data_IF_534251395372
#
_entry.id   IF_534251395372
#
_cell.length_a   1.000
_cell.length_b   1.000
_cell.length_c   1.000
_cell.angle_alpha   90.00
_cell.angle_beta   90.00
_cell.angle_gamma   90.00
#
_symmetry.space_group_name_H-M   'P 1'
#
loop_
_entity.id
_entity.type
_entity.pdbx_description
1 polymer ?
#
# COMPACT_ATOMS: atom_id res chain seq x y z
N UNK A 1 4.66 2.14 -1.63
CA UNK A 1 4.44 2.20 -0.10
C UNK A 1 5.97 1.17 0.46
N UNK A 2 6.52 1.20 1.35
CA UNK A 2 7.95 0.60 1.65
C UNK A 2 7.72 -1.10 1.09
N UNK A 3 8.22 -0.99 0.15
CA UNK A 3 8.36 -2.09 -0.33
C UNK A 3 9.94 -3.11 -0.02
N UNK A 4 9.91 -3.46 1.44
CA UNK A 4 10.83 -3.99 1.65
C UNK A 4 11.33 -5.16 0.65
N UNK A 5 12.27 -4.96 -0.38
CA UNK A 5 12.39 -6.52 -1.32
C UNK A 5 12.88 -7.28 -0.31
N UNK A 6 12.27 -9.07 -0.67
CA UNK A 6 12.81 -10.19 -0.21
C UNK A 6 14.54 -10.02 -0.38
N UNK A 7 15.04 -9.88 0.50
CA UNK A 7 16.30 -10.08 -0.12
C UNK A 7 16.61 -11.73 0.36
N UNK A 8 17.26 -12.50 -1.09
CA UNK A 8 17.44 -13.62 -0.55
C UNK A 8 18.72 -13.74 1.08
N UNK A 9 18.13 -14.69 1.61
CA UNK A 9 18.89 -14.45 3.12
C UNK A 9 20.61 -15.09 3.00
N UNK A 10 20.97 -15.61 1.74
CA UNK A 10 21.97 -16.06 1.69
C UNK A 10 23.13 -15.14 0.90
N UNK A 11 22.25 -14.41 0.16
CA UNK A 11 23.23 -13.66 -1.05
C UNK A 11 23.12 -12.02 -0.77
N UNK A 12 22.08 -11.62 0.14
CA UNK A 12 21.68 -10.01 0.48
C UNK A 12 21.28 -9.31 -1.06
N UNK A 13 20.67 -10.22 -2.17
CA UNK A 13 20.18 -9.59 -3.51
C UNK A 13 18.88 -9.54 -3.01
N UNK A 14 17.92 -9.08 -4.03
CA UNK A 14 16.61 -9.29 -4.48
C UNK A 14 16.63 -10.41 -4.82
N UNK A 15 15.56 -11.17 -4.67
CA UNK A 15 14.94 -12.34 -5.73
C UNK A 15 14.89 -11.89 -7.17
N UNK A 16 15.00 -12.42 -8.29
CA UNK A 16 15.21 -12.10 -9.41
C UNK A 16 13.63 -11.98 -9.85
N UNK A 17 12.51 -12.33 -9.61
CA UNK A 17 11.52 -12.98 -10.32
C UNK A 17 10.20 -11.94 -9.71
N UNK A 18 10.23 -10.72 -9.22
CA UNK A 18 9.23 -10.11 -9.20
C UNK A 18 10.09 -8.59 -9.78
N UNK A 19 9.25 -8.87 -11.16
CA UNK A 19 9.14 -7.32 -12.34
C UNK A 19 7.88 -6.50 -11.71
N UNK A 20 8.09 -5.89 -10.91
CA UNK A 20 7.08 -4.89 -10.27
C UNK A 20 6.46 -4.22 -11.67
N UNK A 21 5.60 -4.48 -12.35
CA UNK A 21 4.66 -3.59 -13.28
C UNK A 21 4.97 -1.80 -13.23
N UNK A 22 5.07 -1.58 -12.45
CA UNK A 22 5.71 0.01 -12.54
C UNK A 22 7.02 0.51 -13.44
N UNK A 23 6.70 0.05 -15.14
CA UNK A 23 8.02 0.92 -16.12
C UNK A 23 8.51 2.18 -15.67
N UNK A 24 7.69 2.61 -15.43
CA UNK A 24 7.65 4.23 -15.20
C UNK A 24 7.46 5.13 -13.55
N UNK A 25 8.02 5.72 -12.81
CA UNK A 25 6.96 6.07 -11.56
C UNK A 25 6.45 7.77 -12.24
N UNK A 26 5.68 7.91 -12.33
CA UNK A 26 5.06 8.91 -11.74
C UNK A 26 4.37 9.33 -11.18
N UNK A 27 4.52 10.73 -10.41
CA UNK A 27 4.29 10.96 -9.44
C UNK A 27 3.30 12.02 -9.45
N UNK A 28 2.37 12.56 -8.98
CA UNK A 28 0.99 13.11 -9.46
C UNK A 28 0.66 14.33 -8.14
N UNK A 29 0.29 15.15 -8.33
CA UNK A 29 -0.26 16.19 -7.73
C UNK A 29 -1.58 15.21 -6.86
N UNK A 30 -1.67 15.79 -5.40
CA UNK A 30 -2.86 15.14 -4.87
C UNK A 30 -4.09 15.90 -5.47
N UNK A 31 -5.06 14.31 -5.56
CA UNK A 31 -6.01 14.79 -6.63
C UNK A 31 -7.42 14.09 -5.50
N UNK A 32 -8.39 14.81 -5.40
CA UNK A 32 -9.64 14.68 -4.30
C UNK A 32 -10.10 13.16 -5.00
N UNK A 33 -10.41 13.17 -6.39
CA UNK A 33 -10.90 11.62 -6.84
C UNK A 33 -10.22 10.33 -6.04
N UNK A 34 -9.03 10.90 -6.01
CA UNK A 34 -8.40 9.36 -4.93
C UNK A 34 -9.66 8.91 -3.76
N UNK A 35 -10.09 9.60 -3.41
CA UNK A 35 -11.40 9.32 -2.39
C UNK A 35 -12.34 8.65 -3.09
N UNK A 36 -12.93 9.19 -4.03
CA UNK A 36 -13.97 8.86 -4.66
C UNK A 36 -13.67 7.67 -5.52
N UNK A 37 -12.86 7.10 -6.03
CA UNK A 37 -11.99 5.84 -6.14
C UNK A 37 -11.71 4.69 -5.13
N UNK A 38 -11.08 4.81 -4.58
CA UNK A 38 -11.23 4.62 -2.91
C UNK A 38 -12.85 3.40 -2.72
N UNK A 39 -13.74 4.80 -2.30
CA UNK A 39 -14.77 3.93 -2.40
C UNK A 39 -15.47 3.22 -3.12
N UNK A 40 -15.58 3.55 -4.19
CA UNK A 40 -15.74 2.08 -5.17
C UNK A 40 -14.88 1.05 -5.07
N UNK A 41 -13.79 0.71 -4.67
CA UNK A 41 -13.24 -0.25 -4.86
C UNK A 41 -13.78 -1.17 -3.25
N UNK A 42 -13.80 0.38 -2.11
CA UNK A 42 -14.58 -0.18 -0.64
C UNK A 42 -16.03 -1.08 -0.79
N UNK A 43 -17.18 -0.62 -2.07
CA UNK A 43 -17.88 -0.77 -1.81
C UNK A 43 -18.10 -2.30 -2.52
N UNK A 44 -16.88 -2.92 -3.71
CA UNK A 44 -17.30 -4.00 -4.30
C UNK A 44 -16.46 -5.00 -3.12
N UNK A 45 -15.37 -4.62 -2.39
CA UNK A 45 -14.83 -5.25 -1.29
C UNK A 45 -15.81 -5.45 -0.09
N UNK A 46 -16.42 -4.95 0.61
CA UNK A 46 -17.60 -4.63 1.29
C UNK A 46 -18.72 -5.76 0.85
N UNK A 47 -19.33 -5.83 -0.29
CA UNK A 47 -19.99 -6.81 -0.76
C UNK A 47 -19.64 -8.13 -0.85
N UNK A 48 -18.39 -8.19 -1.17
CA UNK A 48 -17.69 -9.96 -1.20
C UNK A 48 -17.31 -10.23 -0.21
N UNK A 49 -17.22 -9.13 1.00
CA UNK A 49 -16.52 -10.16 2.14
C UNK A 49 -17.17 -9.70 3.44
N UNK A 50 -18.20 -9.27 3.39
CA UNK A 50 -19.50 -9.03 4.22
C UNK A 50 -18.70 -8.55 5.93
N UNK A 51 -18.96 -10.02 6.44
CA UNK A 51 -18.65 -9.88 7.88
C UNK A 51 -16.78 -10.46 8.31
N UNK A 52 -16.10 -10.70 7.13
CA UNK A 52 -14.83 -11.16 7.23
C UNK A 52 -14.15 -10.02 7.28
N UNK A 53 -14.62 -8.71 6.78
CA UNK A 53 -13.62 -7.60 6.73
C UNK A 53 -14.17 -6.58 8.17
N UNK A 54 -13.87 -6.59 9.06
CA UNK A 54 -13.93 -5.88 10.25
C UNK A 54 -14.21 -4.43 10.09
N UNK A 55 -13.02 -3.64 8.93
CA UNK A 55 -12.59 -2.41 8.30
C UNK A 55 -11.77 -2.77 7.06
N UNK A 56 -12.21 -1.72 6.03
CA UNK A 56 -11.24 -1.18 5.02
C UNK A 56 -10.90 -0.11 5.14
N UNK A 57 -9.95 -0.06 4.92
CA UNK A 57 -8.57 0.73 5.01
C UNK A 57 -7.88 1.81 3.72
N UNK A 58 -8.47 3.03 3.82
CA UNK A 58 -7.44 3.83 2.57
C UNK A 58 -6.15 4.08 3.29
N UNK A 59 -5.00 3.53 2.90
CA UNK A 59 -4.04 3.64 3.39
C UNK A 59 -2.84 4.44 1.96
N UNK A 60 -1.43 4.79 2.88
CA UNK A 60 -0.88 5.25 1.66
C UNK A 60 -0.66 6.51 1.18
N UNK A 61 -0.54 7.20 0.38
CA UNK A 61 -0.28 8.83 0.14
C UNK A 61 -1.00 9.11 -0.56
N UNK A 62 -2.23 8.45 -1.58
CA UNK A 62 -3.26 8.90 -2.16
C UNK A 62 -4.43 9.03 -1.04
N UNK A 63 -4.39 8.27 0.27
CA UNK A 63 -5.09 8.59 1.73
C UNK A 63 -4.77 10.10 2.19
N UNK A 64 -3.64 10.76 1.65
CA UNK A 64 -3.36 12.16 2.69
C UNK A 64 -3.76 13.30 1.51
N UNK A 65 -4.50 13.87 2.42
CA UNK A 65 -5.02 15.08 1.41
C UNK A 65 -3.78 16.35 1.18
N UNK A 66 -3.57 16.93 0.50
CA UNK A 66 -2.43 17.27 -0.26
C UNK A 66 -1.04 16.78 -0.34
N UNK A 67 -1.40 15.33 -0.06
CA UNK A 67 0.37 14.68 -0.39
C UNK A 67 0.18 14.03 -2.18
N UNK A 68 1.46 14.68 -2.70
CA UNK A 68 1.56 13.80 -4.06
C UNK A 68 2.29 12.32 -4.32
N UNK A 69 1.36 12.10 -4.88
CA UNK A 69 1.27 10.30 -5.14
C UNK A 69 1.55 9.68 -6.68
N UNK A 70 2.00 8.49 -6.69
CA UNK A 70 1.74 7.40 -7.76
C UNK A 70 0.25 6.93 -7.78
N UNK A 71 -0.62 7.62 -8.81
CA UNK A 71 -2.49 7.29 -8.70
C UNK A 71 -2.57 5.83 -8.63
N UNK A 72 -1.91 5.17 -7.26
CA UNK A 72 -2.77 4.14 -7.29
C UNK A 72 -2.88 4.03 -5.83
N UNK A 73 -4.22 3.27 -5.74
CA UNK A 73 -5.28 3.60 -4.37
C UNK A 73 -4.33 2.20 -3.48
N UNK A 74 -3.93 2.33 -2.37
CA UNK A 74 -3.61 1.92 -1.30
C UNK A 74 -4.91 1.13 -0.33
N UNK A 75 -4.93 -0.45 -0.05
CA UNK A 75 -6.03 -0.66 0.57
C UNK A 75 -5.23 -1.49 1.35
N UNK A 76 -5.97 -1.66 3.38
CA UNK A 76 -5.59 -2.64 3.91
C UNK A 76 -7.32 -3.31 4.26
N UNK A 77 -7.60 -4.76 3.90
CA UNK A 77 -8.64 -5.19 4.30
C UNK A 77 -8.33 -5.65 5.86
N UNK A 78 -8.76 -5.44 6.77
CA UNK A 78 -8.85 -5.61 8.08
C UNK A 78 -9.38 -7.03 8.42
N UNK A 79 -9.09 -8.07 8.77
CA UNK A 79 -9.83 -9.15 9.24
C UNK A 79 -9.49 -9.50 10.81
N UNK A 80 -10.20 -10.20 11.65
CA UNK A 80 -10.60 -10.63 12.95
C UNK A 80 -8.93 -10.76 13.41
N UNK A 81 -8.71 -12.40 12.40
CA UNK A 81 -7.87 -13.15 12.64
C UNK A 81 -6.86 -13.99 11.71
N UNK A 82 -5.93 -14.97 11.64
CA UNK A 82 -5.39 -15.86 10.61
C UNK A 82 -6.65 -17.06 10.43
N UNK A 83 -7.55 -17.11 11.55
CA UNK A 83 -8.15 -18.14 11.37
C UNK A 83 -9.70 -17.90 10.01
N UNK A 84 -9.84 -16.29 10.03
CA UNK A 84 -10.45 -15.81 8.42
C UNK A 84 -9.76 -16.16 7.19
N UNK A 85 -8.40 -15.86 7.26
CA UNK A 85 -7.82 -15.90 6.24
C UNK A 85 -8.58 -16.38 4.84
N UNK A 86 -8.63 -17.85 5.14
CA UNK A 86 -9.09 -18.83 4.29
C UNK A 86 -9.99 -18.68 3.71
N UNK A 87 -11.05 -18.16 4.14
CA UNK A 87 -12.70 -17.28 3.97
C UNK A 87 -12.42 -16.30 2.62
N UNK A 88 -11.35 -15.59 3.52
CA UNK A 88 -11.51 -13.98 2.67
C UNK A 88 -10.52 -14.46 1.60
N UNK A 89 -9.67 -14.79 1.14
CA UNK A 89 -9.18 -15.91 0.05
C UNK A 89 -9.91 -15.98 -0.55
N UNK A 90 -10.64 -17.02 -0.17
CA UNK A 90 -12.05 -17.29 -1.17
C UNK A 90 -12.96 -16.58 -1.53
N UNK A 91 -13.25 -15.69 -0.70
CA UNK A 91 -14.39 -14.62 -0.90
C UNK A 91 -13.76 -13.44 -2.31
N UNK A 92 -12.35 -12.94 -1.78
CA UNK A 92 -11.68 -12.77 -2.87
C UNK A 92 -11.95 -13.37 -3.99
N UNK A 93 -11.41 -14.12 -4.48
CA UNK A 93 -10.78 -14.83 -5.39
C UNK A 93 -12.27 -14.68 -5.96
N UNK A 94 -13.62 -14.85 -5.81
CA UNK A 94 -14.85 -15.27 -6.45
C UNK A 94 -14.85 -13.67 -7.28
N UNK A 95 -14.29 -12.86 -6.74
CA UNK A 95 -14.57 -11.17 -7.44
C UNK A 95 -13.31 -10.90 -8.17
N UNK A 96 -12.28 -11.68 -8.73
CA UNK A 96 -11.19 -11.74 -9.32
C UNK A 96 -9.67 -11.54 -8.95
N UNK A 97 -9.69 -10.98 -7.29
CA UNK A 97 -8.43 -11.11 -6.93
C UNK A 97 -7.57 -12.53 -6.60
N UNK A 98 -6.12 -12.41 -6.69
CA UNK A 98 -5.52 -14.14 -6.29
C UNK A 98 -4.71 -13.64 -5.29
N UNK A 99 -4.40 -14.22 -4.77
CA UNK A 99 -3.49 -14.62 -3.29
C UNK A 99 -2.38 -14.96 -3.66
N UNK A 100 -1.22 -13.73 -3.18
CA UNK A 100 -0.06 -13.92 -3.35
C UNK A 100 0.89 -14.12 -2.26
N UNK A 101 0.67 -14.49 -1.07
CA UNK A 101 0.96 -14.83 -0.22
C UNK A 101 1.10 -13.44 0.84
N UNK A 102 2.27 -13.73 1.83
CA UNK A 102 2.44 -12.43 2.66
C UNK A 102 3.92 -11.44 1.91
N UNK A 103 4.73 -12.11 1.00
CA UNK A 103 5.82 -11.25 0.02
C UNK A 103 6.56 -11.13 1.22
N UNK A 104 7.01 -11.90 2.22
CA UNK A 104 7.87 -11.94 2.98
C UNK A 104 8.02 -10.70 4.39
N UNK A 105 6.35 -10.10 3.88
CA UNK A 105 6.47 -9.14 5.08
C UNK A 105 5.10 -9.79 5.94
N UNK A 106 5.30 -10.44 7.10
CA UNK A 106 4.40 -11.15 8.41
C UNK A 106 3.26 -10.01 8.85
N UNK A 107 2.34 -10.58 8.76
CA UNK A 107 1.00 -9.67 8.87
C UNK A 107 0.43 -9.40 7.97
N UNK A 108 1.00 -8.92 6.37
CA UNK A 108 0.38 -8.32 5.34
C UNK A 108 -0.17 -8.98 4.38
N UNK A 109 -0.86 -9.79 4.05
CA UNK A 109 -1.56 -10.82 2.77
C UNK A 109 -1.69 -10.25 1.62
N UNK A 110 -0.89 -10.38 0.65
CA UNK A 110 -0.95 -9.52 -0.46
C UNK A 110 -1.82 -9.96 -1.69
N UNK A 111 -2.75 -9.56 -2.63
CA UNK A 111 -3.42 -9.93 -3.33
C UNK A 111 -3.24 -9.23 -4.75
N UNK A 112 -3.16 -9.87 -5.97
CA UNK A 112 -3.27 -9.02 -7.34
C UNK A 112 -4.56 -9.72 -7.57
N UNK A 113 -4.55 -9.08 -9.22
CA UNK A 113 -5.85 -8.57 -10.05
C UNK A 113 -5.71 -8.52 -11.60
N UNK A 114 -6.37 -8.76 -12.57
CA UNK A 114 -6.26 -8.86 -13.80
C UNK A 114 -7.77 -8.41 -14.38
N UNK A 115 -7.91 -7.59 -15.36
CA UNK A 115 -9.39 -7.13 -15.73
C UNK A 115 -9.43 -6.28 -14.79
N UNK A 116 -9.36 -5.56 -13.76
CA UNK A 116 -10.77 -4.61 -13.06
C UNK A 116 -10.43 -3.37 -13.59
N UNK A 117 -10.48 -2.97 -14.46
CA UNK A 117 -10.63 -1.78 -15.83
C UNK A 117 -11.67 -0.64 -15.38
N UNK A 118 -13.02 -1.49 -14.57
CA UNK A 118 -14.05 -0.28 -13.76
C UNK A 118 -13.50 0.31 -12.56
N UNK A 119 -12.50 0.07 -12.04
CA UNK A 119 -11.82 0.58 -11.11
C UNK A 119 -10.51 0.94 -11.22
N UNK A 120 -10.00 2.00 -10.32
CA UNK A 120 -8.49 2.72 -10.09
C UNK A 120 -7.64 1.46 -10.07
N UNK A 121 -6.80 1.94 -10.64
CA UNK A 121 -5.23 0.94 -10.19
C UNK A 121 -5.09 0.85 -8.56
N UNK A 122 -4.73 -0.14 -7.92
CA UNK A 122 -4.95 -0.38 -6.47
C UNK A 122 -4.10 -1.85 -6.11
N UNK A 123 -3.43 -1.07 -4.73
CA UNK A 123 -2.92 -2.50 -4.10
C UNK A 123 -3.52 -3.02 -3.61
N UNK A 124 -4.19 -4.18 -3.11
CA UNK A 124 -4.54 -4.38 -1.96
C UNK A 124 -3.87 -5.36 -0.54
N UNK A 125 -3.70 -5.16 0.51
CA UNK A 125 -3.45 -6.21 0.92
C UNK A 125 -4.48 -6.64 2.71
N UNK A 126 -4.35 -7.79 3.13
CA UNK A 126 -5.53 -7.91 3.92
C UNK A 126 -4.42 -8.37 5.30
N UNK A 127 -4.88 -8.06 6.05
CA UNK A 127 -4.18 -8.12 7.92
C UNK A 127 -4.93 -8.35 8.50
N UNK A 128 -4.23 -9.05 9.67
CA UNK A 128 -4.77 -9.73 11.16
C UNK A 128 -5.12 -7.95 11.64
N UNK A 129 -6.19 -7.94 12.75
CA UNK A 129 -6.56 -6.85 13.38
C UNK A 129 -5.18 -5.92 14.13
N UNK A 130 -4.46 -7.21 14.68
CA UNK A 130 -3.49 -7.11 15.88
C UNK A 130 -1.62 -6.80 14.40
N UNK A 131 -1.81 -6.91 13.39
CA UNK A 131 -0.83 -6.89 12.56
C UNK A 131 0.22 -5.81 12.68
N UNK A 132 1.36 -6.15 13.31
CA UNK A 132 1.81 -4.70 13.10
C UNK A 132 2.59 -3.51 11.89
N UNK A 133 2.10 -4.71 10.53
CA UNK A 133 2.36 -4.05 9.45
C UNK A 133 0.98 -2.60 9.12
N UNK A 134 -0.24 -3.32 9.78
CA UNK A 134 -1.47 -2.57 9.93
C UNK A 134 -1.15 -1.37 10.33
N UNK A 135 -0.85 -1.47 12.23
CA UNK A 135 -0.63 -0.45 12.48
C UNK A 135 0.64 0.78 11.84
N UNK A 136 1.29 0.00 11.69
CA UNK A 136 2.77 1.12 10.86
C UNK A 136 1.97 1.67 9.46
N UNK A 137 0.99 1.22 8.93
CA UNK A 137 0.54 1.86 7.81
C UNK A 137 -0.71 2.96 8.39
N UNK A 138 -1.48 2.82 9.09
CA UNK A 138 -2.40 3.58 9.73
C UNK A 138 -1.40 4.80 10.50
N UNK A 139 -0.67 4.52 11.28
CA UNK A 139 -0.12 5.31 12.36
C UNK A 139 0.96 6.64 11.40
N UNK A 140 1.40 6.30 10.00
CA UNK A 140 2.09 6.92 9.18
C UNK A 140 0.89 7.93 8.40
N UNK A 141 0.13 6.97 7.83
CA UNK A 141 -0.87 8.04 7.29
C UNK A 141 -1.72 8.85 8.30
N UNK A 142 -2.00 8.65 9.61
CA UNK A 142 -2.34 9.65 10.75
C UNK A 142 -1.63 10.94 11.07
N UNK A 143 -0.20 10.55 10.87
CA UNK A 143 1.02 11.58 11.24
C UNK A 143 0.82 12.46 10.28
N UNK A 144 0.64 12.29 9.04
CA UNK A 144 0.65 12.52 7.78
C UNK A 144 -0.45 13.70 7.51
N UNK A 145 -1.66 13.50 8.28
CA UNK A 145 -2.94 13.72 8.11
C UNK A 145 -2.60 14.84 9.12
N UNK A 146 -1.92 15.00 10.50
CA UNK A 146 -2.06 16.21 11.17
C UNK A 146 -1.07 16.83 10.81
N UNK A 147 -0.02 17.03 10.19
CA UNK A 147 1.21 17.36 9.95
C UNK A 147 1.46 17.82 8.51
N UNK A 148 0.87 18.91 8.63
CA UNK A 148 1.17 19.56 6.82
C UNK A 148 2.60 19.99 6.49
N UNK A 149 3.32 20.06 7.23
CA UNK A 149 5.19 20.01 6.81
C UNK A 149 5.57 19.15 6.56
N UNK A 150 4.88 18.14 6.74
CA UNK A 150 5.38 16.92 6.53
C UNK A 150 5.08 15.99 5.57
N UNK A 151 3.81 16.60 5.38
CA UNK A 151 3.26 16.43 3.78
C UNK A 151 4.29 17.22 2.62
N UNK A 152 3.99 18.44 2.57
CA UNK A 152 4.81 19.54 1.82
C UNK A 152 5.99 18.39 1.82
N UNK A 153 7.15 18.15 2.47
CA UNK A 153 8.48 17.83 3.04
C UNK A 153 8.54 16.88 1.62
N UNK A 154 7.18 15.36 2.08
CA UNK A 154 7.78 14.16 1.09
C UNK A 154 6.85 14.25 -0.04
N UNK A 155 6.24 15.27 -0.21
CA UNK A 155 5.83 14.92 -1.65
C UNK A 155 6.70 16.12 -2.73
N UNK A 156 7.28 16.84 -2.51
CA UNK A 156 9.07 17.57 -2.44
C UNK A 156 10.03 16.15 -2.98
N UNK A 157 10.07 15.47 -1.92
CA UNK A 157 11.11 14.10 -2.11
C UNK A 157 10.34 13.18 -3.09
N UNK A 158 9.35 12.71 -3.01
CA UNK A 158 8.35 12.14 -4.61
C UNK A 158 8.81 12.84 -5.48
N UNK A 159 8.63 13.66 -5.76
CA UNK A 159 8.55 14.57 -7.29
C UNK A 159 9.61 14.54 -7.67
N UNK A 160 10.69 15.19 -6.89
CA UNK A 160 12.12 15.19 -7.35
C UNK A 160 12.89 13.80 -7.73
N UNK A 161 12.71 12.73 -7.00
CA UNK A 161 12.92 11.51 -7.08
C UNK A 161 12.71 11.05 -8.39
N UNK A 162 11.29 10.90 -8.38
CA UNK A 162 10.19 10.48 -9.27
C UNK A 162 11.30 10.78 -11.07
N UNK A 163 11.16 12.24 -10.63
CA UNK A 163 12.07 12.65 -11.93
C UNK A 163 13.43 12.33 -12.31
N UNK A 164 14.10 12.21 -10.93
CA UNK A 164 15.80 12.00 -11.25
C UNK A 164 16.40 10.41 -11.39
N UNK A 165 14.79 9.42 -11.26
CA UNK A 165 14.59 8.30 -11.01
C UNK A 165 13.56 7.38 -11.84
N UNK A 166 13.14 7.81 -13.07
CA UNK A 166 11.49 7.58 -13.64
C UNK A 166 11.49 6.23 -13.91
N UNK A 167 12.32 5.37 -14.15
CA UNK A 167 12.28 3.82 -14.45
C UNK A 167 13.19 2.51 -13.42
N UNK A 168 13.68 3.89 -12.19
CA UNK A 168 14.15 3.29 -11.27
C UNK A 168 13.43 3.00 -9.66
N UNK A 169 12.55 2.47 -9.88
CA UNK A 169 11.73 2.05 -8.77
C UNK A 169 12.39 1.38 -7.20
N UNK A 170 13.63 0.91 -7.27
CA UNK A 170 14.37 0.69 -6.37
C UNK A 170 15.11 1.73 -5.81
N UNK A 171 15.54 2.89 -6.03
CA UNK A 171 16.10 4.00 -6.24
C UNK A 171 15.32 4.84 -5.83
N UNK A 172 13.76 4.81 -6.10
CA UNK A 172 12.79 5.65 -5.75
C UNK A 172 12.45 5.64 -4.60
N UNK A 173 12.47 3.97 -4.06
CA UNK A 173 12.01 3.54 -2.54
C UNK A 173 12.93 3.74 -1.56
N UNK A 174 14.46 3.62 -2.22
CA UNK A 174 15.49 3.71 -1.19
C UNK A 174 15.64 5.18 -0.83
N UNK A 175 15.46 5.96 -1.52
CA UNK A 175 15.38 7.64 -1.24
C UNK A 175 14.15 8.39 -0.48
N UNK A 176 12.92 7.73 -0.74
CA UNK A 176 11.94 7.87 0.63
C UNK A 176 12.04 7.08 1.14
N UNK A 177 12.60 6.00 1.50
CA UNK A 177 12.46 4.78 2.97
C UNK A 177 13.02 6.34 4.41
N UNK A 178 14.16 6.74 4.16
CA UNK A 178 14.97 7.44 5.06
C UNK A 178 13.42 8.89 6.24
N UNK A 179 12.72 8.93 4.83
CA UNK A 179 12.06 10.30 5.98
C UNK A 179 11.08 9.52 6.47
N UNK A 180 10.24 8.30 5.73
CA UNK A 180 9.89 7.09 6.38
C UNK A 180 9.70 6.91 7.61
N UNK A 181 11.15 6.01 8.01
CA UNK A 181 11.55 5.55 9.19
C UNK A 181 11.86 6.34 9.97
N UNK A 182 12.28 8.24 9.54
CA UNK A 182 12.41 9.05 10.79
C UNK A 182 11.15 9.38 11.45
N UNK A 183 10.18 9.62 10.41
CA UNK A 183 8.28 9.37 11.44
C UNK A 183 8.33 8.22 11.80
N UNK A 184 8.15 6.65 11.72
CA UNK A 184 8.43 5.78 12.19
C UNK A 184 9.33 6.20 14.00
N UNK A 185 10.04 6.24 13.76
CA UNK A 185 10.96 6.61 14.92
C UNK A 185 11.02 7.93 15.83
N UNK A 186 10.18 9.20 15.30
CA UNK A 186 9.17 9.70 16.11
C UNK A 186 8.32 9.49 16.89
N UNK A 187 7.13 8.64 16.20
CA UNK A 187 6.09 8.03 16.40
C UNK A 187 6.35 6.50 17.59
N UNK A 188 7.56 6.83 17.76
CA UNK A 188 7.81 5.07 18.77
C UNK A 188 7.44 3.93 17.99
N UNK A 189 7.58 3.80 16.69
CA UNK A 189 7.19 2.13 16.18
C UNK A 189 8.16 1.66 15.44
#
# INVERSE_FOLDING_TARGET
>A
WIWCGILDATTGRPTRERKMITKHIVVEPFDEHWRLDFLKIQNELTDALGQLAIRIEHVGSTSVQGLSAKPIIDIDVVIKDYNALKDTISALEKIGYQYEGDLGIPGREAFRYDGKDHLKKHHLYVCPADSPELKRHIAFRNYLRTHPDAVRKYSLIKEEEAKKYPDDIERYIEYKSPFIEGIYSEIGI
#
